data_IF_496208660641
#
_entry.id   IF_496208660641
#
_cell.length_a   1.000
_cell.length_b   1.000
_cell.length_c   1.000
_cell.angle_alpha   90.00
_cell.angle_beta   90.00
_cell.angle_gamma   90.00
#
_symmetry.space_group_name_H-M   'P 1'
#
loop_
_entity.id
_entity.type
_entity.pdbx_description
1 polymer ?
#
# COMPACT_ATOMS: atom_id res chain seq x y z
N UNK A 1 -4.92 -14.73 -1.12
CA UNK A 1 -5.63 -13.85 -2.13
C UNK A 1 -4.84 -13.33 -3.03
N UNK A 2 -5.26 -14.05 -4.79
CA UNK A 2 -3.78 -13.02 -5.34
C UNK A 2 -4.44 -11.54 -6.32
N UNK A 3 -2.84 -10.88 -6.68
CA UNK A 3 -3.66 -9.57 -7.11
C UNK A 3 -4.51 -9.75 -8.18
N UNK A 4 -4.93 -10.99 -8.94
CA UNK A 4 -5.84 -10.71 -9.40
C UNK A 4 -7.32 -11.20 -9.53
N UNK A 5 -7.62 -11.28 -7.66
CA UNK A 5 -8.50 -11.57 -6.97
C UNK A 5 -9.27 -9.85 -6.25
N UNK A 6 -8.29 -9.19 -6.39
CA UNK A 6 -8.40 -8.05 -5.79
C UNK A 6 -9.70 -7.11 -6.19
N UNK A 7 -10.18 -6.29 -5.37
CA UNK A 7 -11.77 -5.81 -5.22
C UNK A 7 -11.57 -4.85 -4.86
N UNK A 8 -12.15 -3.77 -4.96
CA UNK A 8 -13.20 -2.69 -3.96
C UNK A 8 -11.87 -1.84 -3.57
N UNK A 9 -12.05 -1.47 -2.03
CA UNK A 9 -10.78 -0.91 -1.14
C UNK A 9 -9.25 -1.34 -1.71
N UNK A 10 -9.20 -2.73 -1.80
CA UNK A 10 -8.17 -3.48 -2.13
C UNK A 10 -7.19 -3.40 -3.44
N UNK A 11 -8.48 -3.25 -4.26
CA UNK A 11 -7.55 -3.47 -5.94
C UNK A 11 -7.50 -1.37 -5.78
N UNK A 12 -8.18 -0.52 -5.41
CA UNK A 12 -7.60 0.58 -5.20
C UNK A 12 -6.94 0.90 -4.36
N UNK A 13 -6.39 0.60 -3.61
CA UNK A 13 -5.04 0.87 -2.80
C UNK A 13 -3.83 -0.13 -3.13
N UNK A 14 -4.13 -1.24 -3.58
CA UNK A 14 -2.78 -1.83 -4.40
C UNK A 14 -2.50 -1.10 -5.68
N UNK A 15 -3.38 -0.60 -6.34
CA UNK A 15 -3.00 0.27 -7.75
C UNK A 15 -2.61 1.44 -7.27
N UNK A 16 -2.87 2.23 -6.32
CA UNK A 16 -2.17 3.49 -5.44
C UNK A 16 -0.70 3.30 -5.01
N UNK A 17 -0.59 2.46 -4.49
CA UNK A 17 0.98 1.72 -4.47
C UNK A 17 1.66 1.62 -5.62
N UNK A 18 1.10 0.80 -6.83
CA UNK A 18 2.04 0.92 -7.79
C UNK A 18 1.93 1.99 -8.39
N UNK A 19 1.31 2.76 -8.34
CA UNK A 19 1.56 4.18 -9.14
C UNK A 19 2.73 4.89 -8.17
N UNK A 20 2.34 5.08 -7.38
CA UNK A 20 3.19 6.26 -6.72
C UNK A 20 4.58 5.64 -6.07
N UNK A 21 5.23 4.47 -6.20
CA UNK A 21 6.52 3.58 -6.34
C UNK A 21 7.12 4.17 -7.54
N UNK A 22 6.26 4.17 -8.82
CA UNK A 22 6.37 3.90 -10.05
C UNK A 22 7.50 5.96 -10.16
N UNK A 23 6.39 6.73 -9.71
CA UNK A 23 6.53 8.11 -9.82
C UNK A 23 7.46 9.11 -9.05
N UNK A 24 7.77 7.90 -7.85
CA UNK A 24 8.81 8.86 -6.91
C UNK A 24 9.26 7.90 -5.71
N UNK A 25 8.91 7.47 -5.03
CA UNK A 25 8.81 6.40 -3.76
C UNK A 25 7.96 5.60 -3.39
N UNK A 26 8.02 4.29 -2.33
CA UNK A 26 7.11 3.87 -1.78
C UNK A 26 6.48 4.67 -0.92
N UNK A 27 4.96 4.59 -0.92
CA UNK A 27 4.15 5.45 -0.40
C UNK A 27 4.02 5.26 1.02
N UNK A 28 3.61 6.36 2.29
CA UNK A 28 3.01 6.01 3.14
C UNK A 28 1.58 6.03 3.12
N UNK A 29 0.85 5.67 4.32
CA UNK A 29 -0.44 5.53 4.66
C UNK A 29 -1.36 6.48 4.22
N UNK A 30 -0.98 7.86 4.54
CA UNK A 30 -1.64 9.15 4.01
C UNK A 30 -1.65 9.65 2.60
N UNK A 31 0.11 9.44 2.00
CA UNK A 31 -0.34 9.15 0.95
C UNK A 31 -1.28 8.31 0.10
N UNK A 32 -1.58 7.25 0.64
CA UNK A 32 -2.45 6.37 -0.13
C UNK A 32 -3.57 6.85 -0.10
N UNK A 33 -4.16 7.03 1.15
CA UNK A 33 -5.36 7.56 1.64
C UNK A 33 -5.58 9.06 0.47
N UNK A 34 -4.77 9.86 0.65
CA UNK A 34 -5.07 10.77 -0.31
C UNK A 34 -4.97 10.58 -2.01
N UNK A 35 -4.16 9.98 -2.68
CA UNK A 35 -4.19 9.28 -3.50
C UNK A 35 -5.60 8.34 -3.95
N UNK A 36 -5.83 7.63 -2.75
CA UNK A 36 -7.41 6.86 -3.40
C UNK A 36 -8.49 7.29 -2.95
N UNK A 37 -8.66 8.88 -2.13
CA UNK A 37 -9.70 9.36 -1.66
C UNK A 37 -10.23 8.74 -0.67
N UNK A 38 -10.38 7.92 -0.39
CA UNK A 38 -10.25 6.86 0.93
C UNK A 38 -10.03 7.24 2.28
N UNK A 39 -10.92 7.02 3.49
CA UNK A 39 -10.34 7.20 4.54
C UNK A 39 -9.34 7.01 4.85
N UNK A 40 -9.23 7.51 6.11
CA UNK A 40 -7.57 6.99 6.55
C UNK A 40 -7.96 5.92 7.31
N UNK A 41 -8.91 5.07 7.90
CA UNK A 41 -9.18 3.87 8.51
C UNK A 41 -9.41 2.97 7.55
N UNK A 42 -10.50 2.99 6.75
CA UNK A 42 -10.15 2.16 5.21
C UNK A 42 -8.71 2.15 4.65
N UNK A 43 -8.48 2.65 4.14
CA UNK A 43 -7.20 2.54 3.59
C UNK A 43 -5.90 1.86 4.49
N UNK A 44 -6.11 1.97 5.53
CA UNK A 44 -5.43 0.98 6.62
C UNK A 44 -5.87 0.11 6.66
N UNK A 45 -7.27 -0.10 6.66
CA UNK A 45 -7.89 -1.79 6.95
C UNK A 45 -7.46 -2.52 5.34
N UNK A 46 -7.31 -1.90 4.37
CA UNK A 46 -6.56 -2.34 3.08
C UNK A 46 -5.51 -3.01 2.50
N UNK A 47 -4.99 -1.87 3.39
CA UNK A 47 -3.34 -1.91 3.30
C UNK A 47 -3.25 -3.15 4.82
N UNK A 48 -3.76 -3.66 5.76
CA UNK A 48 -3.57 -4.49 6.98
C UNK A 48 -3.96 -6.00 5.86
N UNK A 49 -5.19 -5.98 5.40
CA UNK A 49 -5.27 -7.26 4.14
C UNK A 49 -4.43 -7.63 3.44
N UNK A 50 -3.36 -6.51 2.77
CA UNK A 50 -3.00 -6.38 1.34
C UNK A 50 -1.57 -7.06 2.47
N UNK A 51 -1.50 -6.83 3.10
CA UNK A 51 0.14 -7.25 4.48
C UNK A 51 0.17 -8.39 4.62
N UNK A 52 -1.40 -9.31 4.74
CA UNK A 52 -1.48 -10.27 5.59
C UNK A 52 -2.04 -11.94 4.22
N UNK A 53 -2.09 -11.04 2.61
CA UNK A 53 -2.31 -12.10 1.62
C UNK A 53 -1.04 -13.64 1.58
N UNK A 54 -1.54 -14.65 1.25
CA UNK A 54 -1.14 -15.56 0.50
C UNK A 54 -1.05 -15.66 -0.88
N UNK A 55 0.27 -15.24 -1.88
CA UNK A 55 1.48 -14.56 -1.68
C UNK A 55 1.40 -13.17 -1.03
N UNK A 56 2.25 -12.72 0.02
CA UNK A 56 2.84 -11.60 0.03
C UNK A 56 2.08 -10.48 -1.44
N UNK A 57 1.34 -9.99 -1.22
CA UNK A 57 1.09 -8.41 -2.39
C UNK A 57 1.87 -7.13 -1.84
N UNK A 58 1.88 -7.10 -0.01
CA UNK A 58 2.64 -6.01 -0.40
C UNK A 58 3.52 -6.00 1.30
N UNK A 59 4.77 -5.04 1.25
CA UNK A 59 5.12 -5.18 2.49
C UNK A 59 5.33 -3.37 2.89
N UNK A 60 5.25 -4.03 4.63
CA UNK A 60 5.74 -2.46 5.11
C UNK A 60 7.53 -2.77 5.39
N UNK A 61 7.63 -1.48 5.34
CA UNK A 61 8.95 -1.11 5.19
C UNK A 61 9.26 0.37 6.07
N UNK A 62 10.15 -0.17 7.29
CA UNK A 62 10.67 1.13 8.08
C UNK A 62 11.48 2.06 7.08
N UNK A 63 10.59 3.41 7.34
CA UNK A 63 10.98 4.37 6.88
C UNK A 63 12.13 5.15 7.84
N UNK A 64 13.53 5.20 6.84
CA UNK A 64 14.29 5.71 7.21
C UNK A 64 14.54 7.32 7.52
N UNK A 65 13.60 8.04 6.91
CA UNK A 65 13.99 9.44 6.70
C UNK A 65 13.61 10.52 8.09
N UNK A 66 14.01 11.25 7.70
CA UNK A 66 14.51 12.39 8.85
C UNK A 66 12.87 12.79 9.66
N UNK A 67 11.98 12.35 9.58
CA UNK A 67 10.31 12.83 9.63
C UNK A 67 9.68 11.39 9.96
N UNK A 68 9.63 11.99 11.44
CA UNK A 68 9.19 9.96 11.75
C UNK A 68 7.42 10.36 11.29
N UNK A 69 6.91 9.51 9.86
CA UNK A 69 5.50 9.33 9.15
C UNK A 69 5.36 8.24 9.46
N UNK A 70 5.51 7.15 10.15
CA UNK A 70 5.50 5.91 10.49
C UNK A 70 5.83 4.53 8.77
N UNK A 71 5.88 3.89 8.56
CA UNK A 71 6.27 2.96 7.56
C UNK A 71 6.02 3.18 6.33
N UNK A 72 6.74 3.00 5.37
CA UNK A 72 5.81 2.80 4.08
C UNK A 72 5.76 1.88 3.14
N UNK A 73 4.96 2.14 2.03
CA UNK A 73 4.37 0.18 2.07
C UNK A 73 4.94 0.32 0.25
N UNK A 74 5.41 -0.79 0.11
CA UNK A 74 6.14 -1.62 -1.48
C UNK A 74 5.43 -3.12 -1.64
N UNK A 75 5.20 -3.14 -2.86
CA UNK A 75 4.61 -3.69 -3.54
C UNK A 75 5.89 -5.21 -3.39
N UNK A 76 5.23 -6.26 -3.16
CA UNK A 76 5.95 -7.78 -3.65
C UNK A 76 6.44 -7.37 -5.25
N UNK A 77 7.48 -8.24 -5.00
CA UNK A 77 8.80 -8.24 -6.38
C UNK A 77 7.82 -9.18 -7.22
N UNK A 78 7.37 -8.94 -8.02
CA UNK A 78 6.54 -9.92 -9.40
C UNK A 78 7.51 -10.60 -10.15
N UNK A 79 8.17 -11.70 -9.56
CA UNK A 79 8.92 -12.61 -10.34
C UNK A 79 8.33 -13.24 -11.61
#
# INVERSE_FOLDING_TARGET
MRVEDLSGDDATVYRAVAELEDDAAAPHLQDLARRTGLDLERTRSAVHRLLHTEPKVLHEVPDTGATDLGPVYELAPRT
#
